data_IF_723742056332
#
_entry.id   IF_723742056332
#
_cell.length_a   1.000
_cell.length_b   1.000
_cell.length_c   1.000
_cell.angle_alpha   90.00
_cell.angle_beta   90.00
_cell.angle_gamma   90.00
#
_symmetry.space_group_name_H-M   'P 1'
#
loop_
_entity.id
_entity.type
_entity.pdbx_description
1 polymer ?
#
# COMPACT_ATOMS: atom_id res chain seq x y z
N UNK A 1 26.67 20.08 39.91
CA UNK A 1 26.55 19.82 38.46
C UNK A 1 26.05 18.13 37.83
N UNK A 2 25.89 16.92 38.46
CA UNK A 2 25.60 15.86 37.77
C UNK A 2 23.42 16.44 37.51
N UNK A 3 23.05 16.97 38.10
CA UNK A 3 21.27 17.36 37.78
C UNK A 3 21.46 17.76 36.95
N UNK A 4 22.55 18.74 36.24
CA UNK A 4 22.53 19.25 34.65
C UNK A 4 22.51 18.11 33.60
N UNK A 5 22.99 17.09 33.78
CA UNK A 5 23.70 16.29 32.91
C UNK A 5 22.55 14.79 32.35
N UNK A 6 21.32 15.04 33.74
CA UNK A 6 20.31 13.82 33.22
C UNK A 6 19.38 14.45 32.18
N UNK A 7 19.06 16.65 32.76
CA UNK A 7 18.08 17.12 31.88
C UNK A 7 18.41 17.00 30.57
N UNK A 8 19.52 17.22 29.94
CA UNK A 8 19.74 16.91 28.62
C UNK A 8 19.94 15.66 27.77
N UNK A 9 20.08 14.77 28.41
CA UNK A 9 19.79 12.85 27.97
C UNK A 9 18.38 13.00 28.23
N UNK A 10 17.30 13.29 28.66
CA UNK A 10 15.94 13.13 28.66
C UNK A 10 15.53 14.13 27.90
N UNK A 11 15.86 15.14 27.39
CA UNK A 11 15.43 16.39 25.88
C UNK A 11 15.98 15.51 25.21
N UNK A 12 17.24 14.74 24.39
CA UNK A 12 17.33 14.54 23.42
C UNK A 12 16.42 12.95 22.85
N UNK A 13 16.10 12.36 24.07
CA UNK A 13 14.97 11.31 23.80
C UNK A 13 13.33 11.39 23.40
N UNK A 14 13.06 12.73 23.59
CA UNK A 14 11.83 13.48 23.37
C UNK A 14 11.83 14.17 21.75
N UNK A 15 13.14 14.81 21.42
CA UNK A 15 13.69 14.72 19.90
C UNK A 15 13.22 13.64 19.11
N UNK A 16 13.83 12.44 19.51
CA UNK A 16 13.77 11.36 18.90
C UNK A 16 12.67 10.73 18.78
N UNK A 17 11.11 10.97 19.09
CA UNK A 17 10.17 10.23 18.67
C UNK A 17 10.44 10.04 17.38
N UNK A 18 10.63 8.80 16.93
CA UNK A 18 10.93 8.53 15.35
C UNK A 18 9.10 8.70 15.02
N UNK A 19 9.57 9.44 13.99
CA UNK A 19 8.45 9.52 12.82
C UNK A 19 7.53 7.93 12.70
N UNK A 20 6.46 8.03 12.72
CA UNK A 20 6.22 6.57 12.37
C UNK A 20 6.49 6.14 10.99
N UNK A 21 6.91 4.74 10.48
CA UNK A 21 6.93 4.21 9.14
C UNK A 21 6.30 4.70 8.61
N UNK A 22 5.80 5.67 7.10
CA UNK A 22 4.93 5.95 6.36
C UNK A 22 5.28 4.99 4.91
N UNK A 23 4.45 4.32 4.54
CA UNK A 23 4.49 3.31 3.68
C UNK A 23 3.22 3.77 2.48
N UNK A 24 3.84 4.01 1.21
CA UNK A 24 3.17 3.79 0.06
C UNK A 24 3.19 2.68 -0.61
N UNK A 25 1.23 2.48 -0.93
CA UNK A 25 1.17 1.13 -1.62
C UNK A 25 0.35 1.38 -2.95
N UNK A 26 1.03 1.46 -3.75
CA UNK A 26 0.39 1.09 -4.95
C UNK A 26 0.09 0.25 -5.86
N UNK A 27 -1.44 -0.27 -5.61
CA UNK A 27 -1.65 -2.05 -5.94
C UNK A 27 -2.45 -2.05 -7.26
N UNK A 28 -1.83 -2.66 -7.92
CA UNK A 28 -1.93 -3.37 -9.60
C UNK A 28 -2.79 -4.44 -9.70
N UNK A 29 -3.58 -4.94 -10.71
CA UNK A 29 -4.18 -6.08 -10.44
C UNK A 29 -3.76 -7.77 -11.10
N UNK A 30 -3.11 -7.17 -12.30
CA UNK A 30 -2.33 -8.30 -13.62
C UNK A 30 -1.47 -9.21 -12.93
N UNK A 31 -0.67 -8.44 -12.07
CA UNK A 31 0.87 -9.17 -11.31
C UNK A 31 0.58 -10.36 -9.82
N UNK A 32 -0.84 -10.24 -9.09
CA UNK A 32 -1.65 -10.16 -8.23
C UNK A 32 -1.61 -12.11 -8.09
N UNK A 33 -0.89 -12.72 -7.11
CA UNK A 33 -0.99 -14.08 -6.86
C UNK A 33 -2.09 -14.63 -7.35
N UNK A 34 -2.44 -15.58 -8.16
CA UNK A 34 -3.45 -15.96 -8.37
C UNK A 34 -4.15 -15.59 -9.53
N UNK A 35 -3.97 -14.57 -9.91
CA UNK A 35 -4.63 -14.37 -11.31
C UNK A 35 -3.98 -14.65 -12.09
N UNK A 36 -4.31 -15.59 -13.28
CA UNK A 36 -4.14 -16.42 -14.16
C UNK A 36 -4.24 -15.88 -15.56
N UNK A 37 -5.54 -15.07 -15.57
CA UNK A 37 -5.78 -14.51 -17.16
C UNK A 37 -6.62 -13.00 -16.72
N UNK A 38 -6.43 -12.16 -17.89
CA UNK A 38 -6.50 -10.52 -17.77
C UNK A 38 -8.54 -10.75 -17.47
N UNK A 39 -9.01 -12.02 -18.02
CA UNK A 39 -10.54 -11.71 -17.50
C UNK A 39 -10.88 -11.56 -16.12
N UNK A 40 -9.86 -12.12 -14.89
CA UNK A 40 -9.86 -11.79 -13.75
C UNK A 40 -9.78 -10.27 -13.54
N UNK A 41 -9.10 -9.69 -14.09
CA UNK A 41 -9.01 -8.18 -13.85
C UNK A 41 -9.98 -7.34 -14.37
N UNK A 42 -10.72 -7.57 -15.70
CA UNK A 42 -11.58 -6.58 -15.91
C UNK A 42 -13.12 -6.72 -15.33
N UNK A 43 -13.90 -5.67 -15.10
CA UNK A 43 -15.13 -5.69 -14.22
C UNK A 43 -16.30 -6.56 -14.82
N UNK A 44 -16.12 -6.43 -16.24
CA UNK A 44 -16.79 -7.17 -17.08
C UNK A 44 -16.91 -8.54 -17.22
N UNK A 45 -15.43 -9.44 -16.98
CA UNK A 45 -14.29 -10.23 -16.95
C UNK A 45 -15.03 -11.24 -16.12
N UNK A 46 -14.76 -12.56 -16.49
CA UNK A 46 -15.12 -14.12 -15.92
C UNK A 46 -14.16 -14.16 -14.37
N UNK A 47 -15.05 -13.99 -13.51
CA UNK A 47 -13.86 -14.47 -12.41
C UNK A 47 -13.43 -12.74 -11.23
N UNK A 48 -14.02 -12.11 -12.25
CA UNK A 48 -13.28 -10.72 -11.56
C UNK A 48 -13.09 -10.19 -10.13
N UNK A 49 -14.37 -10.95 -9.34
CA UNK A 49 -14.96 -10.61 -8.36
C UNK A 49 -13.78 -11.95 -7.26
N UNK A 50 -13.49 -13.04 -7.98
CA UNK A 50 -12.61 -13.92 -7.07
C UNK A 50 -11.14 -13.07 -7.23
N UNK A 51 -10.71 -12.62 -8.39
CA UNK A 51 -9.79 -11.36 -8.60
C UNK A 51 -9.51 -10.22 -7.44
N UNK A 52 -10.62 -9.29 -7.10
CA UNK A 52 -10.62 -8.58 -6.22
C UNK A 52 -10.25 -9.25 -4.72
N UNK A 53 -10.91 -10.19 -4.62
CA UNK A 53 -10.43 -10.99 -3.38
C UNK A 53 -9.03 -11.22 -3.05
N UNK A 54 -8.49 -11.83 -4.17
CA UNK A 54 -7.53 -11.79 -4.11
C UNK A 54 -6.39 -10.87 -4.02
N UNK A 55 -6.41 -10.04 -4.84
CA UNK A 55 -5.96 -8.26 -4.91
C UNK A 55 -6.01 -7.84 -3.06
N UNK A 56 -7.21 -7.94 -2.68
CA UNK A 56 -7.48 -7.56 -0.99
C UNK A 56 -6.22 -8.39 -0.34
N UNK A 57 -6.83 -9.54 -0.44
CA UNK A 57 -6.14 -10.64 0.38
C UNK A 57 -4.19 -10.28 0.12
N UNK A 58 -3.75 -10.00 -0.76
CA UNK A 58 -2.27 -9.81 -1.02
C UNK A 58 -1.96 -8.51 -0.23
N UNK A 59 -2.58 -7.17 -0.47
CA UNK A 59 -2.72 -6.15 0.00
C UNK A 59 -2.87 -6.01 1.71
N UNK A 60 -3.59 -7.05 2.20
CA UNK A 60 -3.68 -7.40 3.99
C UNK A 60 -2.95 -8.10 4.04
N UNK A 61 -1.99 -8.72 3.44
CA UNK A 61 -0.87 -9.76 3.77
C UNK A 61 0.38 -8.77 3.84
N UNK A 62 0.65 -7.47 2.91
CA UNK A 62 1.59 -6.76 3.39
C UNK A 62 1.12 -5.66 3.93
N UNK A 63 0.26 -5.43 4.48
CA UNK A 63 0.01 -4.52 5.49
C UNK A 63 0.61 -5.17 6.75
N UNK A 64 -0.47 -6.69 7.35
CA UNK A 64 0.62 -7.08 8.18
C UNK A 64 1.59 -7.44 8.21
N UNK A 65 2.33 -7.57 7.94
CA UNK A 65 3.62 -7.97 7.47
C UNK A 65 4.57 -6.48 8.35
N UNK A 66 4.17 -5.42 7.36
CA UNK A 66 4.27 -4.37 7.99
C UNK A 66 4.09 -3.85 9.37
N UNK A 67 2.52 -3.95 9.93
CA UNK A 67 2.48 -3.45 10.87
C UNK A 67 2.87 -5.19 12.34
N UNK A 68 3.35 -6.02 11.49
CA UNK A 68 4.07 -6.75 12.44
C UNK A 68 5.72 -6.36 12.74
N UNK A 69 6.26 -5.74 11.75
CA UNK A 69 7.37 -5.10 11.70
C UNK A 69 7.94 -3.86 12.60
N UNK A 70 6.49 -3.07 12.48
CA UNK A 70 6.45 -1.62 13.30
C UNK A 70 4.85 -1.00 12.97
N UNK A 71 4.45 -1.50 14.49
CA UNK A 71 3.22 -1.46 14.80
C UNK A 71 2.73 -0.01 14.83
N UNK A 72 3.43 0.98 14.46
CA UNK A 72 2.89 2.66 14.50
C UNK A 72 2.66 2.98 13.07
N UNK A 73 2.81 1.89 11.97
CA UNK A 73 3.87 2.90 10.83
C UNK A 73 2.02 2.97 10.04
N UNK A 74 2.50 4.22 9.53
CA UNK A 74 1.29 4.36 8.56
C UNK A 74 1.31 3.92 6.83
N UNK A 75 0.39 3.19 6.61
CA UNK A 75 0.36 3.05 5.37
C UNK A 75 -1.01 3.61 4.77
N UNK A 76 -0.65 4.03 3.25
CA UNK A 76 -1.15 4.81 2.34
C UNK A 76 -1.93 3.40 1.37
N UNK A 77 -2.86 3.25 0.84
CA UNK A 77 -2.79 2.30 -0.18
C UNK A 77 -3.86 3.25 -1.51
N UNK A 78 -3.04 2.90 -2.54
CA UNK A 78 -3.80 3.51 -3.42
C UNK A 78 -4.22 2.37 -4.54
N UNK A 79 -5.53 2.18 -4.89
CA UNK A 79 -6.01 1.43 -5.97
C UNK A 79 -5.05 1.96 -7.20
N UNK A 80 -4.90 1.18 -8.23
CA UNK A 80 -4.11 1.80 -8.88
C UNK A 80 -4.44 1.20 -10.51
N UNK A 81 -5.39 -0.12 -10.24
CA UNK A 81 -5.69 -0.24 -11.48
C UNK A 81 -7.29 -0.28 -12.19
N UNK A 82 -6.90 -0.17 -13.25
CA UNK A 82 -8.22 -0.08 -14.12
C UNK A 82 -9.49 1.32 -13.52
N UNK A 83 -10.57 1.10 -13.06
CA UNK A 83 -11.25 2.49 -12.56
C UNK A 83 -10.65 2.82 -11.29
N UNK A 84 -9.79 1.73 -10.58
CA UNK A 84 -9.37 1.90 -9.13
C UNK A 84 -10.35 1.72 -8.10
N UNK A 85 -11.05 0.62 -8.38
CA UNK A 85 -12.67 0.76 -7.47
C UNK A 85 -12.14 -1.32 -7.04
N UNK A 86 -11.36 -1.36 -6.93
CA UNK A 86 -10.88 -2.68 -6.94
C UNK A 86 -10.68 -3.45 -5.55
N UNK A 87 -10.37 -3.10 -4.56
CA UNK A 87 -10.27 -3.41 -3.53
C UNK A 87 -11.68 -3.82 -2.51
N UNK A 88 -11.56 -4.54 -1.88
CA UNK A 88 -12.86 -4.84 -0.90
C UNK A 88 -12.79 -3.95 0.32
N UNK A 89 -13.88 -3.31 0.26
CA UNK A 89 -13.77 -1.65 1.73
C UNK A 89 -14.01 -3.01 3.11
N UNK A 90 -14.53 -4.45 2.81
CA UNK A 90 -15.13 -4.81 4.07
C UNK A 90 -14.17 -6.26 4.35
N UNK A 91 -13.29 -6.62 3.73
CA UNK A 91 -12.38 -7.48 3.71
C UNK A 91 -10.94 -6.63 4.36
N UNK A 92 -10.96 -5.16 3.78
CA UNK A 92 -9.53 -4.61 3.60
C UNK A 92 -9.24 -4.33 5.32
N UNK A 93 -7.95 -4.57 5.00
CA UNK A 93 -7.38 -4.03 6.87
C UNK A 93 -7.47 -2.60 7.17
N UNK A 94 -8.37 -2.52 8.50
CA UNK A 94 -8.80 -0.80 8.85
C UNK A 94 -8.07 -0.27 8.95
N UNK A 95 -6.57 -0.48 9.13
CA UNK A 95 -5.59 0.60 9.73
C UNK A 95 -4.76 1.20 8.06
N UNK A 96 -5.12 0.86 7.31
CA UNK A 96 -4.42 1.55 6.15
C UNK A 96 -6.45 2.77 5.87
N UNK A 97 -5.24 3.69 5.65
CA UNK A 97 -6.26 4.91 4.67
C UNK A 97 -5.97 4.38 3.13
N UNK A 98 -7.37 3.96 2.45
CA UNK A 98 -7.48 3.79 0.85
C UNK A 98 -7.84 5.39 0.11
N UNK A 99 -6.99 5.19 -1.14
CA UNK A 99 -7.37 6.22 -2.24
C UNK A 99 -8.41 5.34 -2.91
N UNK A 100 -9.78 5.44 -3.22
CA UNK A 100 -10.30 4.20 -4.71
C UNK A 100 -10.85 5.60 -5.54
N UNK A 101 -10.91 5.48 -6.86
CA UNK A 101 -11.26 5.74 -7.70
C UNK A 101 -10.45 6.45 -9.05
N UNK A 102 -10.72 6.60 -10.35
CA UNK A 102 -9.65 6.88 -10.56
C UNK A 102 -8.97 8.46 -11.44
N UNK A 103 -10.72 9.20 -10.66
CA UNK A 103 -10.43 10.74 -11.11
C UNK A 103 -9.47 11.23 -10.28
N UNK A 104 -8.10 11.14 -10.24
CA UNK A 104 -6.93 11.37 -9.64
C UNK A 104 -5.73 12.15 -10.31
N UNK A 105 -5.36 12.88 -9.84
CA UNK A 105 -4.55 14.38 -10.96
C UNK A 105 -3.45 13.17 -11.14
N UNK A 106 -2.69 12.16 -10.18
CA UNK A 106 -1.45 11.74 -10.11
C UNK A 106 -1.51 10.06 -10.49
N UNK A 107 -3.11 9.01 -10.95
CA UNK A 107 -3.30 8.12 -11.30
C UNK A 107 -2.64 7.19 -10.23
N UNK A 108 -1.91 6.18 -10.94
CA UNK A 108 -1.64 4.91 -10.23
C UNK A 108 -0.20 5.36 -8.53
N UNK A 109 0.41 6.90 -8.66
CA UNK A 109 0.53 7.60 -7.67
C UNK A 109 0.32 8.60 -6.44
N UNK A 110 -1.58 8.54 -6.87
CA UNK A 110 -1.76 9.42 -6.50
C UNK A 110 -1.80 9.61 -4.54
N UNK A 111 -1.30 10.70 -3.98
CA UNK A 111 -0.75 10.98 -2.93
C UNK A 111 0.28 9.98 -2.03
N UNK A 112 1.23 9.88 -3.45
CA UNK A 112 2.72 10.06 -2.92
C UNK A 112 3.24 10.82 -3.02
N UNK A 113 4.32 11.59 -1.66
CA UNK A 113 5.38 13.07 -1.34
C UNK A 113 6.71 12.57 -1.05
N UNK A 114 7.38 13.82 -0.60
CA UNK A 114 8.50 13.35 0.18
C UNK A 114 8.50 12.98 1.59
N UNK A 115 7.37 12.89 2.17
CA UNK A 115 7.43 12.74 3.36
C UNK A 115 6.81 11.12 3.44
N UNK A 116 7.13 10.07 2.97
CA UNK A 116 7.05 8.49 2.52
C UNK A 116 8.32 8.40 2.42
N UNK A 117 8.84 7.03 3.97
CA UNK A 117 10.11 6.41 3.46
C UNK A 117 10.33 5.52 2.67
N UNK A 118 9.22 4.64 1.87
CA UNK A 118 9.20 3.94 1.18
C UNK A 118 7.84 3.66 0.10
N UNK A 119 8.00 3.36 -0.69
CA UNK A 119 7.03 3.06 -1.65
C UNK A 119 7.10 1.22 -2.03
N UNK A 120 5.67 0.89 -2.08
CA UNK A 120 5.56 -0.44 -2.49
C UNK A 120 4.77 -0.60 -3.84
N UNK A 121 5.12 -1.26 -5.06
CA UNK A 121 4.31 -1.69 -6.45
C UNK A 121 3.96 -3.25 -6.10
N UNK A 122 2.53 -3.42 -5.75
CA UNK A 122 2.15 -4.34 -5.80
C UNK A 122 1.09 -4.64 -6.82
N UNK A 123 1.00 -6.51 -7.22
CA UNK A 123 0.51 -6.95 -8.05
C UNK A 123 1.08 -5.92 -9.67
N UNK A 124 1.93 -5.56 -9.31
CA UNK A 124 2.26 -5.03 -11.06
C UNK A 124 2.83 -5.92 -12.23
N UNK A 125 2.94 -5.50 -13.15
CA UNK A 125 2.88 -6.22 -14.47
C UNK A 125 4.16 -5.29 -15.30
N UNK A 126 4.28 -6.19 -16.13
CA UNK A 126 5.73 -6.22 -17.29
C UNK A 126 4.79 -5.07 -18.12
N UNK A 127 5.88 -4.06 -18.86
CA UNK A 127 5.50 -3.34 -19.60
C UNK A 127 4.63 -3.60 -21.09
N UNK A 128 4.32 -2.86 -22.01
CA UNK A 128 3.67 -3.03 -22.87
C UNK A 128 4.89 -3.50 -24.17
N UNK A 129 4.89 -4.85 -24.42
CA UNK A 129 5.64 -4.82 -25.99
C UNK A 129 6.83 -6.00 -25.68
N UNK A 130 6.42 -6.33 -23.86
CA UNK A 130 8.00 -7.23 -23.64
C UNK A 130 7.27 -8.69 -23.57
N UNK A 131 8.54 -9.36 -24.50
CA UNK A 131 7.84 -10.51 -24.87
C UNK A 131 7.38 -12.26 -24.12
N UNK A 132 7.90 -11.65 -22.25
CA UNK A 132 7.49 -13.02 -21.64
C UNK A 132 6.07 -12.32 -20.50
N UNK A 133 5.72 -11.26 -20.84
CA UNK A 133 6.02 -10.32 -19.03
C UNK A 133 7.11 -10.16 -19.31
#
# INVERSE_FOLDING_TARGET
>A
MIRFLIGIFLLQSLCLANNPLKIFISVDMEGIGGIGTGAMTRSNGKDYNLGRKLMTAEVNAVVSAIINYNNDAEILVNDSHGDMQNLNHQDLDPRVVYIQGNIKPFGMVQGLDDSFDAAIFLGYHARAGTARG
#
